data_IF_407699020219
#
_entry.id   IF_407699020219
#
_cell.length_a   1.000
_cell.length_b   1.000
_cell.length_c   1.000
_cell.angle_alpha   90.00
_cell.angle_beta   90.00
_cell.angle_gamma   90.00
#
_symmetry.space_group_name_H-M   'P 1'
#
loop_
_entity.id
_entity.type
_entity.pdbx_description
1 polymer ?
#
# COMPACT_ATOMS: atom_id res chain seq x y z
N UNK A 1 1.19 -10.57 -1.35
CA UNK A 1 1.93 -10.67 -2.34
C UNK A 1 3.47 -11.09 -1.52
N UNK A 2 4.36 -12.21 -2.39
CA UNK A 2 5.26 -13.44 -1.82
C UNK A 2 6.45 -12.69 -2.95
N UNK A 3 7.70 -12.31 -2.53
CA UNK A 3 8.83 -12.02 -3.63
C UNK A 3 9.89 -13.48 -2.94
N UNK A 4 10.80 -13.80 -3.75
CA UNK A 4 11.85 -14.32 -3.11
C UNK A 4 13.40 -13.41 -3.81
N UNK A 5 13.77 -13.06 -3.07
CA UNK A 5 14.86 -11.39 -2.96
C UNK A 5 15.70 -12.40 -2.19
N UNK A 6 17.11 -11.33 -2.77
CA UNK A 6 18.31 -11.22 -1.84
C UNK A 6 18.36 -10.78 -0.92
N UNK A 7 19.18 -11.36 0.39
CA UNK A 7 19.41 -10.75 1.59
C UNK A 7 19.68 -9.23 1.42
N UNK A 8 20.36 -8.72 0.98
CA UNK A 8 21.11 -7.15 1.20
C UNK A 8 19.83 -6.60 0.16
N UNK A 9 18.77 -6.60 -0.38
CA UNK A 9 17.54 -6.17 -1.01
C UNK A 9 17.10 -5.81 0.45
N UNK A 10 16.66 -6.70 0.99
CA UNK A 10 16.00 -6.56 2.00
C UNK A 10 16.56 -5.77 3.57
N UNK A 11 17.92 -5.92 3.36
CA UNK A 11 19.08 -5.27 4.30
C UNK A 11 18.55 -3.66 4.27
N UNK A 12 18.35 -3.24 2.47
CA UNK A 12 18.02 -1.61 2.08
C UNK A 12 17.10 -1.63 2.49
N UNK A 13 15.98 -2.33 2.70
CA UNK A 13 14.36 -2.15 3.05
C UNK A 13 14.45 -1.94 4.31
N UNK A 14 15.39 -2.87 5.08
CA UNK A 14 15.26 -2.37 6.38
C UNK A 14 15.96 -1.17 6.77
N UNK A 15 17.01 -0.69 6.40
CA UNK A 15 17.39 0.36 7.04
C UNK A 15 16.35 1.49 6.46
N UNK A 16 15.64 1.32 5.33
CA UNK A 16 14.36 2.24 4.86
C UNK A 16 13.24 2.44 6.04
N UNK A 17 12.67 1.42 6.32
CA UNK A 17 12.26 1.15 7.51
C UNK A 17 12.65 1.70 8.82
N UNK A 18 14.15 1.79 9.43
CA UNK A 18 14.72 2.44 10.09
C UNK A 18 15.17 4.12 9.98
N UNK A 19 15.25 4.40 9.01
CA UNK A 19 15.24 5.85 8.77
C UNK A 19 13.82 6.92 8.51
N UNK A 20 12.54 5.86 8.10
CA UNK A 20 11.86 6.40 8.14
C UNK A 20 11.22 6.85 9.58
N UNK A 21 12.10 5.91 10.50
CA UNK A 21 11.53 6.22 12.21
C UNK A 21 12.29 6.73 13.02
N UNK A 22 12.01 7.00 13.87
CA UNK A 22 13.07 8.51 14.59
C UNK A 22 14.57 7.37 15.43
N UNK A 23 13.90 6.16 15.30
CA UNK A 23 14.64 4.48 16.28
C UNK A 23 14.72 3.26 15.79
N UNK A 24 15.58 2.41 15.21
CA UNK A 24 16.04 0.92 14.66
C UNK A 24 14.73 0.26 14.88
N UNK A 25 13.68 0.24 13.89
CA UNK A 25 12.40 -0.55 13.88
C UNK A 25 12.81 -2.04 14.10
N UNK A 26 12.89 -2.50 15.22
CA UNK A 26 12.60 -3.86 15.70
C UNK A 26 11.41 -4.57 15.13
N UNK A 27 11.71 -5.83 14.60
CA UNK A 27 10.34 -6.77 14.32
C UNK A 27 8.69 -6.27 15.58
N UNK A 28 7.94 -6.42 15.28
CA UNK A 28 6.70 -6.79 16.14
C UNK A 28 6.36 -7.88 16.42
N UNK A 29 6.75 -9.05 15.61
CA UNK A 29 6.92 -10.28 16.44
C UNK A 29 8.05 -10.85 15.40
N UNK A 30 8.68 -12.18 16.04
CA UNK A 30 9.44 -12.99 15.41
C UNK A 30 9.09 -14.30 15.63
N UNK A 31 8.67 -15.23 15.10
CA UNK A 31 8.08 -16.69 14.86
C UNK A 31 9.24 -17.38 14.56
N UNK A 32 9.60 -18.65 15.24
CA UNK A 32 10.37 -19.54 15.05
C UNK A 32 9.16 -20.73 14.60
N UNK A 33 9.21 -21.48 13.24
CA UNK A 33 8.18 -22.02 12.76
C UNK A 33 9.04 -23.62 11.97
N UNK A 34 8.17 -24.85 11.79
CA UNK A 34 9.04 -26.08 11.46
C UNK A 34 8.50 -25.82 10.03
N UNK A 35 8.66 -26.09 8.76
CA UNK A 35 8.14 -26.33 7.63
C UNK A 35 8.31 -27.90 6.81
N UNK A 36 7.35 -28.34 7.43
CA UNK A 36 7.44 -29.66 6.86
C UNK A 36 6.95 -30.06 5.37
N UNK A 37 6.15 -29.57 4.64
CA UNK A 37 5.60 -29.96 3.28
C UNK A 37 5.89 -29.50 2.44
N UNK A 38 7.08 -28.22 2.59
CA UNK A 38 7.58 -27.54 1.09
C UNK A 38 8.83 -27.19 1.48
N UNK A 39 9.81 -27.10 0.23
CA UNK A 39 10.77 -26.75 0.34
C UNK A 39 11.18 -24.91 0.74
N UNK A 40 12.09 -24.55 1.59
CA UNK A 40 12.91 -25.54 2.48
C UNK A 40 12.47 -26.22 3.58
N UNK A 41 12.61 -27.36 3.53
CA UNK A 41 11.76 -27.93 5.02
C UNK A 41 13.15 -27.51 6.14
N UNK A 42 12.48 -27.46 7.29
CA UNK A 42 13.44 -27.61 8.75
C UNK A 42 13.25 -26.11 9.22
N UNK A 43 13.87 -25.84 10.32
CA UNK A 43 13.77 -24.62 11.17
C UNK A 43 13.92 -23.07 10.98
N UNK A 44 12.86 -22.52 10.49
CA UNK A 44 12.71 -21.38 9.88
C UNK A 44 12.04 -20.16 10.80
N UNK A 45 13.16 -18.90 11.08
CA UNK A 45 12.82 -17.66 11.44
C UNK A 45 11.72 -16.74 10.95
N UNK A 46 10.73 -15.95 11.02
CA UNK A 46 9.88 -15.14 10.32
C UNK A 46 10.19 -14.27 11.41
N UNK A 47 10.07 -12.64 10.53
CA UNK A 47 10.38 -11.60 11.28
C UNK A 47 8.76 -11.29 10.87
N UNK A 48 8.31 -10.27 11.18
CA UNK A 48 7.52 -9.57 10.92
C UNK A 48 6.67 -8.13 11.51
N UNK A 49 6.64 -6.99 11.07
CA UNK A 49 6.69 -5.71 11.02
C UNK A 49 5.16 -5.64 10.68
N UNK A 50 4.91 -4.61 11.60
CA UNK A 50 3.20 -3.74 11.43
C UNK A 50 3.37 -2.61 11.62
N UNK A 51 2.87 -1.90 9.72
CA UNK A 51 2.93 -0.29 9.67
C UNK A 51 1.93 0.39 9.70
N UNK A 52 1.36 0.93 10.75
CA UNK A 52 0.19 1.45 10.76
C UNK A 52 -0.23 2.58 10.60
N UNK A 53 1.02 3.16 10.05
CA UNK A 53 1.16 4.84 9.82
C UNK A 53 0.96 5.02 8.12
N UNK A 54 0.32 5.21 7.45
CA UNK A 54 0.40 5.62 5.84
C UNK A 54 1.59 5.96 5.49
N UNK A 55 1.80 7.65 6.25
CA UNK A 55 3.15 8.15 5.55
C UNK A 55 4.00 7.34 5.93
N UNK A 56 4.24 6.31 6.94
CA UNK A 56 5.61 5.80 7.06
C UNK A 56 5.52 4.83 6.08
N UNK A 57 4.67 4.16 5.53
CA UNK A 57 4.83 3.64 4.62
C UNK A 57 4.94 3.89 3.04
N UNK A 58 4.60 5.27 2.66
CA UNK A 58 5.12 6.20 1.45
C UNK A 58 6.41 6.01 1.59
N UNK A 59 7.18 6.69 2.63
CA UNK A 59 8.64 7.09 2.99
C UNK A 59 9.50 5.72 2.51
N UNK A 60 8.66 4.66 3.29
CA UNK A 60 9.58 3.34 2.68
C UNK A 60 9.00 2.33 1.57
N UNK A 61 9.04 3.10 1.09
CA UNK A 61 8.58 2.19 -0.23
C UNK A 61 8.87 3.24 -1.57
N UNK A 62 8.76 4.87 -1.21
CA UNK A 62 8.95 5.51 -2.50
C UNK A 62 10.55 6.30 -2.82
N UNK A 63 10.62 6.32 -4.00
CA UNK A 63 12.38 6.53 -4.44
C UNK A 63 11.71 7.86 -5.15
N UNK A 64 12.81 8.70 -5.21
CA UNK A 64 12.91 9.75 -6.84
C UNK A 64 12.73 9.51 -7.99
N UNK A 65 12.80 7.80 -8.35
CA UNK A 65 12.33 7.49 -9.72
C UNK A 65 11.21 6.73 -9.49
N UNK A 66 10.75 6.11 -8.67
CA UNK A 66 9.20 5.67 -8.38
C UNK A 66 8.44 6.03 -7.21
N UNK A 67 7.73 6.87 -7.18
CA UNK A 67 6.95 7.84 -5.95
C UNK A 67 6.01 6.83 -5.97
N UNK A 68 5.19 6.70 -4.59
CA UNK A 68 4.73 5.42 -4.23
C UNK A 68 3.28 6.70 -4.53
N UNK A 69 1.77 6.50 -4.98
CA UNK A 69 0.91 6.77 -5.21
C UNK A 69 -0.33 6.16 -4.16
N UNK A 70 -0.54 6.60 -2.64
CA UNK A 70 -1.29 6.19 -1.99
C UNK A 70 -2.66 5.58 -2.32
N UNK A 71 -3.10 6.90 -3.36
CA UNK A 71 -4.32 6.80 -3.91
C UNK A 71 -4.32 7.22 -5.34
N UNK A 72 -5.02 6.77 -6.26
CA UNK A 72 -5.47 6.24 -7.57
C UNK A 72 -6.60 6.70 -8.11
N UNK A 73 -6.82 7.25 -9.62
CA UNK A 73 -8.02 7.61 -9.57
C UNK A 73 -7.95 7.31 -11.15
N UNK A 74 -9.03 6.63 -11.58
CA UNK A 74 -9.04 5.99 -13.13
C UNK A 74 -10.64 6.60 -13.56
N UNK A 75 -10.81 6.28 -14.64
CA UNK A 75 -11.90 6.30 -15.57
C UNK A 75 -12.50 4.77 -16.01
N UNK A 76 -13.60 4.28 -15.70
CA UNK A 76 -14.61 3.02 -16.70
C UNK A 76 -14.40 3.67 -18.14
N UNK A 77 -13.74 3.01 -19.02
CA UNK A 77 -13.74 2.91 -20.04
C UNK A 77 -15.11 2.07 -20.95
N UNK A 78 -15.83 2.87 -22.37
CA UNK A 78 -17.32 2.08 -22.36
C UNK A 78 -16.93 0.40 -22.88
N UNK A 79 -15.46 -0.35 -23.41
CA UNK A 79 -14.79 -1.58 -23.13
C UNK A 79 -14.99 -2.28 -21.40
N UNK A 80 -15.17 -1.68 -20.70
CA UNK A 80 -15.01 -2.06 -19.31
C UNK A 80 -13.44 -1.70 -18.86
N UNK A 81 -12.47 -1.55 -19.39
CA UNK A 81 -11.30 -0.72 -19.21
C UNK A 81 -11.17 0.14 -17.91
N UNK A 82 -10.22 0.30 -17.94
CA UNK A 82 -9.64 1.62 -16.56
C UNK A 82 -8.41 2.17 -17.42
N UNK A 83 -8.67 3.27 -17.00
CA UNK A 83 -7.20 4.09 -17.74
C UNK A 83 -7.05 5.13 -16.16
N UNK A 84 -5.63 5.42 -15.87
CA UNK A 84 -5.86 6.19 -14.88
C UNK A 84 -6.13 7.70 -15.26
N UNK A 85 -6.69 8.08 -14.30
CA UNK A 85 -6.94 9.71 -14.44
C UNK A 85 -5.97 10.65 -13.40
N UNK A 86 -5.46 11.68 -14.17
CA UNK A 86 -5.27 12.72 -12.90
C UNK A 86 -5.99 13.79 -13.26
N UNK A 87 -6.34 14.45 -12.34
CA UNK A 87 -7.07 15.41 -12.44
C UNK A 87 -6.20 16.71 -12.26
N UNK A 88 -6.36 17.23 -13.87
CA UNK A 88 -5.97 18.73 -14.11
C UNK A 88 -6.33 19.75 -13.13
N UNK A 89 -5.02 20.54 -11.68
CA UNK A 89 -5.29 21.12 -11.05
C UNK A 89 -5.93 22.73 -11.94
N UNK A 90 -7.13 22.40 -11.98
CA UNK A 90 -7.62 23.85 -12.51
C UNK A 90 -7.85 25.25 -11.63
N UNK A 91 -6.29 25.39 -11.07
CA UNK A 91 -6.08 26.26 -10.13
C UNK A 91 -6.47 27.80 -11.09
N UNK A 92 -7.73 28.43 -10.42
CA UNK A 92 -8.15 29.85 -10.68
C UNK A 92 -9.08 29.94 -11.70
N UNK A 93 -10.01 29.62 -12.18
CA UNK A 93 -11.20 29.87 -13.08
C UNK A 93 -12.16 30.15 -11.91
N UNK A 94 -12.91 31.50 -11.78
CA UNK A 94 -14.11 31.87 -11.29
C UNK A 94 -14.82 31.09 -11.78
N UNK A 95 -15.35 30.05 -10.85
CA UNK A 95 -16.51 29.57 -11.39
C UNK A 95 -17.61 30.02 -11.26
N UNK A 96 -18.47 30.90 -12.26
CA UNK A 96 -19.83 31.31 -12.41
C UNK A 96 -20.54 30.24 -11.99
N UNK A 97 -21.41 30.13 -11.29
CA UNK A 97 -22.61 29.15 -11.05
C UNK A 97 -23.51 29.01 -11.24
N UNK A 98 -23.01 29.28 -12.89
CA UNK A 98 -24.27 29.40 -13.96
C UNK A 98 -23.94 27.51 -14.93
N UNK A 99 -22.18 27.43 -14.81
CA UNK A 99 -21.45 26.39 -15.23
C UNK A 99 -20.85 25.97 -14.95
N UNK A 100 -21.70 24.44 -13.93
CA UNK A 100 -19.83 23.61 -13.29
C UNK A 100 -19.77 22.67 -14.64
N UNK A 101 -18.68 23.01 -14.49
CA UNK A 101 -17.91 21.99 -15.66
C UNK A 101 -18.56 20.59 -15.42
N UNK A 102 -18.62 19.57 -16.44
CA UNK A 102 -19.17 18.07 -16.05
C UNK A 102 -17.62 17.01 -16.04
N UNK A 103 -18.00 17.03 -14.47
CA UNK A 103 -16.78 16.00 -13.98
C UNK A 103 -16.95 14.49 -14.38
N UNK A 104 -15.87 13.86 -14.79
CA UNK A 104 -15.58 12.58 -15.30
C UNK A 104 -16.37 11.48 -13.84
N UNK A 105 -16.67 11.11 -14.24
CA UNK A 105 -16.96 9.83 -12.96
C UNK A 105 -16.24 8.95 -12.65
N UNK A 106 -15.38 9.76 -11.68
CA UNK A 106 -13.90 8.69 -11.53
C UNK A 106 -13.71 7.57 -10.13
N UNK A 107 -13.75 6.66 -10.45
CA UNK A 107 -13.33 5.51 -9.51
C UNK A 107 -12.39 5.54 -9.11
N UNK A 108 -12.00 5.86 -7.79
CA UNK A 108 -10.66 5.49 -7.00
C UNK A 108 -10.25 4.68 -5.85
N UNK A 109 -9.18 4.25 -6.20
CA UNK A 109 -8.72 3.25 -5.22
C UNK A 109 -7.38 3.92 -4.42
N UNK A 110 -7.40 3.35 -3.39
CA UNK A 110 -6.65 3.65 -2.03
C UNK A 110 -6.26 2.53 -0.98
N UNK A 111 -4.97 2.91 -0.55
CA UNK A 111 -4.45 1.90 0.44
C UNK A 111 -4.62 1.96 1.94
N UNK A 112 -5.12 1.26 2.63
CA UNK A 112 -6.25 1.26 3.79
C UNK A 112 -4.77 0.86 4.93
N UNK A 113 -4.43 1.57 5.56
CA UNK A 113 -3.61 1.67 6.80
C UNK A 113 -3.61 2.72 7.41
N UNK A 114 -3.72 2.10 8.93
CA UNK A 114 -4.52 2.61 9.92
C UNK A 114 -5.47 3.53 10.44
N UNK A 115 -6.18 4.13 10.78
CA UNK A 115 -7.88 4.44 10.90
C UNK A 115 -7.93 5.19 9.86
N UNK A 116 -9.01 4.40 9.04
CA UNK A 116 -10.06 4.57 7.93
C UNK A 116 -11.09 5.41 8.43
N UNK A 117 -11.80 4.66 9.41
CA UNK A 117 -13.21 5.24 9.59
C UNK A 117 -13.37 5.59 10.96
N UNK A 118 -14.02 6.03 11.51
CA UNK A 118 -14.21 7.14 12.52
C UNK A 118 -14.66 5.81 13.63
N UNK A 119 -15.39 4.95 12.91
CA UNK A 119 -15.85 3.12 13.79
C UNK A 119 -15.02 2.12 14.39
N UNK A 120 -13.83 2.62 13.44
CA UNK A 120 -13.33 1.75 13.43
C UNK A 120 -12.08 1.58 14.92
N UNK A 121 -12.15 0.30 15.69
CA UNK A 121 -12.03 -0.27 16.51
C UNK A 121 -10.22 -0.44 16.70
N UNK A 122 -9.72 -1.29 15.71
CA UNK A 122 -8.53 -1.67 15.42
C UNK A 122 -7.93 -1.31 14.24
N UNK A 123 -6.58 -0.78 14.19
CA UNK A 123 -5.71 -0.30 13.26
C UNK A 123 -5.54 -1.34 12.38
N UNK A 124 -5.84 -0.71 10.82
CA UNK A 124 -5.22 -1.52 10.16
C UNK A 124 -3.57 -1.72 9.71
N UNK A 125 -2.91 -2.49 9.86
CA UNK A 125 -1.78 -2.73 9.35
C UNK A 125 -1.47 -2.75 7.72
N UNK A 126 -0.19 -2.49 7.71
CA UNK A 126 0.81 -2.54 6.22
C UNK A 126 1.73 -3.51 6.95
N UNK A 127 1.79 -4.90 6.70
CA UNK A 127 2.82 -5.99 6.92
C UNK A 127 3.99 -6.38 6.13
N UNK A 128 5.02 -6.18 6.65
CA UNK A 128 5.97 -6.71 6.19
C UNK A 128 6.45 -7.83 6.62
N UNK A 129 6.58 -9.26 6.00
CA UNK A 129 6.79 -10.35 6.43
C UNK A 129 8.61 -10.62 5.79
N UNK A 130 9.59 -11.26 6.28
CA UNK A 130 10.68 -11.48 6.27
C UNK A 130 11.31 -13.04 6.59
N UNK A 131 11.59 -13.85 5.71
CA UNK A 131 12.30 -15.03 6.17
C UNK A 131 13.33 -15.76 5.34
N UNK A 132 14.48 -15.37 5.94
CA UNK A 132 16.09 -14.83 5.30
C UNK A 132 16.18 -16.50 4.94
N UNK A 133 16.07 -17.24 5.39
CA UNK A 133 16.71 -18.92 5.07
C UNK A 133 16.01 -19.27 4.25
N UNK A 134 15.37 -18.89 3.19
CA UNK A 134 15.04 -19.91 2.36
C UNK A 134 15.98 -20.81 1.19
N UNK A 135 16.54 -20.06 0.77
CA UNK A 135 17.72 -20.50 0.22
C UNK A 135 19.31 -19.96 0.59
N UNK A 136 19.97 -21.02 1.71
CA UNK A 136 20.71 -20.24 2.34
C UNK A 136 22.27 -19.68 1.82
N UNK A 137 22.54 -20.67 1.15
CA UNK A 137 23.64 -20.89 0.05
C UNK A 137 24.06 -19.63 -0.77
N UNK A 138 22.57 -19.38 -1.54
CA UNK A 138 22.57 -17.70 -2.70
C UNK A 138 22.37 -16.37 -2.10
N UNK A 139 21.75 -16.75 -0.14
CA UNK A 139 21.46 -15.72 0.54
C UNK A 139 19.53 -15.50 0.19
N UNK A 140 19.00 -15.68 -0.64
CA UNK A 140 17.57 -16.03 -0.91
C UNK A 140 16.71 -16.05 0.05
N UNK A 141 16.21 -15.24 0.19
CA UNK A 141 14.76 -15.72 1.58
C UNK A 141 13.57 -14.83 1.03
N UNK A 142 12.21 -15.17 1.40
CA UNK A 142 10.88 -14.95 1.44
C UNK A 142 10.60 -13.22 1.98
N UNK A 143 10.43 -12.76 0.82
CA UNK A 143 9.83 -11.20 1.59
C UNK A 143 8.39 -11.55 1.27
N UNK A 144 7.41 -11.43 2.44
CA UNK A 144 5.56 -11.11 1.95
C UNK A 144 5.17 -9.68 2.61
N UNK A 145 4.76 -9.38 0.92
CA UNK A 145 4.02 -7.94 1.37
C UNK A 145 2.12 -8.20 1.93
N UNK A 146 2.09 -7.77 2.64
CA UNK A 146 0.61 -7.98 2.99
C UNK A 146 -0.31 -6.33 3.60
N UNK A 147 -1.28 -5.85 2.78
CA UNK A 147 -2.37 -4.85 2.37
C UNK A 147 -3.47 -4.71 2.32
N UNK A 148 -4.37 -4.02 2.87
CA UNK A 148 -5.82 -3.86 2.46
C UNK A 148 -6.06 -2.48 1.49
N UNK A 149 -6.87 -2.21 0.61
CA UNK A 149 -7.21 -1.40 -0.20
C UNK A 149 -8.58 -1.19 -0.12
N UNK A 150 -9.08 0.41 -0.83
CA UNK A 150 -10.09 0.53 -0.65
C UNK A 150 -10.42 1.19 -2.44
N UNK A 151 -12.20 1.23 -2.43
CA UNK A 151 -12.68 1.45 -3.41
C UNK A 151 -13.67 2.94 -3.18
N UNK A 152 -13.58 3.93 -3.83
CA UNK A 152 -14.44 5.41 -3.70
C UNK A 152 -15.10 4.80 -5.19
N UNK A 153 -16.75 4.77 -4.65
CA UNK A 153 -17.50 4.35 -6.02
C UNK A 153 -17.25 6.07 -6.55
N UNK A 154 -18.01 5.90 -7.59
CA UNK A 154 -18.30 7.43 -8.30
C UNK A 154 -19.20 8.11 -7.64
N UNK A 155 -19.33 9.47 -7.79
CA UNK A 155 -19.87 10.37 -7.38
C UNK A 155 -21.20 10.60 -7.89
N UNK A 156 -22.43 9.82 -7.30
CA UNK A 156 -23.67 9.87 -8.00
C UNK A 156 -23.83 11.66 -7.97
N UNK A 157 -24.41 12.25 -8.97
CA UNK A 157 -25.03 13.13 -8.92
C UNK A 157 -26.48 13.41 -7.98
N UNK A 158 -26.84 12.36 -7.72
CA UNK A 158 -28.58 12.16 -7.28
C UNK A 158 -28.38 13.04 -6.00
N UNK A 159 -27.75 14.55 -5.60
CA UNK A 159 -28.39 15.29 -4.71
C UNK A 159 -28.99 16.34 -5.32
N UNK A 160 -29.31 16.15 -6.69
CA UNK A 160 -30.28 17.28 -6.81
C UNK A 160 -31.85 16.26 -7.35
N UNK A 161 -32.37 15.70 -6.33
CA UNK A 161 -33.90 14.89 -6.30
C UNK A 161 -34.65 15.44 -5.36
N UNK A 162 -34.46 16.31 -4.81
CA UNK A 162 -35.43 16.58 -3.59
C UNK A 162 -35.18 18.21 -3.06
N UNK A 163 -35.95 18.80 -4.16
CA UNK A 163 -36.20 20.08 -3.66
C UNK A 163 -37.70 20.17 -4.48
#
# INVERSE_FOLDING_TARGET
IVFHIHKSFFECLLERMCAASAKKRLPNSTVVFVKRDSMPLGTLTKYTWHITNIMLVKKIFETPLVPLKISRSFIRNQDNTYDAFEHEKCDGIPIDKSHQPIKPNDLKTYLKVGIVSLHQKERIPFIIEWIPDVLPITQIGELRLTFKYGHMPPKDNDSLKYK
#
